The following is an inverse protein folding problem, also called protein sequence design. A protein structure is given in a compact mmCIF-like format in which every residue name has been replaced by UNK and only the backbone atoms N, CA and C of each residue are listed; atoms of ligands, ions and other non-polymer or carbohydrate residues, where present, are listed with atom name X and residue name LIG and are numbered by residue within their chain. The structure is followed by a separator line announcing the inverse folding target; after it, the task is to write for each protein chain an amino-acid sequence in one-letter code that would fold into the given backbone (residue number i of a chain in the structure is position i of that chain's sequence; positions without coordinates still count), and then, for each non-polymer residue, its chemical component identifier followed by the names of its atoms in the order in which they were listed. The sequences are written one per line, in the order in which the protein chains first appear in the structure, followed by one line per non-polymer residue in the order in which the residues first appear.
data_IF_974835409469
#
_entry.id   IF_974835409469
#
_cell.length_a   1.000
_cell.length_b   1.000
_cell.length_c   1.000
_cell.angle_alpha   90.00
_cell.angle_beta   90.00
_cell.angle_gamma   90.00
#
_symmetry.space_group_name_H-M   'P 1'
#
loop_
_entity.id
_entity.type
_entity.pdbx_description
1 polymer ?
#
# COMPACT_ATOMS: atom_id res chain seq x y z
N UNK A 1 -0.45 -25.78 -22.19
CA UNK A 1 -1.08 -24.50 -21.15
C UNK A 1 -0.86 -23.19 -21.41
N UNK A 2 0.46 -23.06 -21.39
CA UNK A 2 0.93 -21.35 -21.63
C UNK A 2 0.47 -20.72 -22.88
N UNK A 3 0.68 -21.62 -23.97
CA UNK A 3 0.61 -21.13 -25.64
C UNK A 3 -0.98 -20.88 -25.50
N UNK A 4 -2.23 -22.11 -25.10
CA UNK A 4 -2.77 -21.37 -25.01
C UNK A 4 -3.89 -20.66 -24.16
N UNK A 5 -3.06 -20.03 -23.59
CA UNK A 5 -3.32 -19.11 -22.79
C UNK A 5 -3.04 -18.02 -23.24
N UNK A 6 -1.92 -17.42 -23.50
CA UNK A 6 -1.65 -16.35 -24.74
C UNK A 6 -2.32 -16.21 -25.76
N UNK A 7 -2.92 -17.41 -26.88
CA UNK A 7 -3.00 -17.09 -27.64
C UNK A 7 -4.45 -16.44 -27.96
N UNK A 8 -5.24 -15.96 -26.91
CA UNK A 8 -6.84 -14.95 -27.51
C UNK A 8 -5.90 -13.94 -27.18
N UNK A 9 -5.06 -13.47 -26.89
CA UNK A 9 -4.23 -12.20 -26.43
C UNK A 9 -3.46 -12.10 -28.04
N UNK A 10 -2.97 -13.00 -28.07
CA UNK A 10 -1.64 -12.66 -29.56
C UNK A 10 -2.73 -12.86 -30.97
N UNK A 11 -3.48 -13.41 -30.92
CA UNK A 11 -4.40 -13.23 -32.08
C UNK A 11 -5.31 -12.23 -32.74
N UNK A 12 -5.43 -11.08 -31.21
CA UNK A 12 -6.44 -9.72 -31.65
C UNK A 12 -5.97 -8.83 -32.42
N UNK A 13 -6.05 -8.79 -33.72
CA UNK A 13 -5.50 -8.35 -34.93
C UNK A 13 -6.25 -6.61 -34.50
N UNK A 14 -7.26 -6.40 -33.40
CA UNK A 14 -7.35 -5.02 -33.41
C UNK A 14 -6.80 -4.41 -32.01
N UNK A 15 -5.93 -5.23 -31.70
CA UNK A 15 -4.86 -4.34 -30.83
C UNK A 15 -3.38 -4.20 -31.41
N UNK A 16 -3.01 -2.90 -31.29
CA UNK A 16 -1.64 -3.21 -31.59
C UNK A 16 -0.51 -4.33 -30.88
N UNK A 17 0.31 -4.44 -32.15
CA UNK A 17 1.78 -5.40 -31.21
C UNK A 17 1.97 -5.14 -29.75
N UNK A 18 2.81 -4.04 -29.93
CA UNK A 18 3.41 -3.82 -29.33
C UNK A 18 2.04 -3.99 -27.52
N UNK A 19 1.14 -3.35 -27.81
CA UNK A 19 0.35 -3.29 -26.54
C UNK A 19 -0.19 -4.79 -26.26
N UNK A 20 -0.26 -5.68 -27.57
CA UNK A 20 -0.57 -7.16 -27.13
C UNK A 20 0.93 -7.65 -26.25
N UNK A 21 1.96 -7.55 -26.93
CA UNK A 21 3.34 -7.92 -25.88
C UNK A 21 2.84 -7.25 -24.29
N UNK A 22 2.71 -5.81 -23.95
CA UNK A 22 2.83 -5.56 -22.81
C UNK A 22 1.60 -6.09 -21.88
N UNK A 23 0.68 -6.85 -22.07
CA UNK A 23 -0.48 -7.01 -21.42
C UNK A 23 0.07 -8.45 -21.12
N UNK A 24 1.14 -9.22 -21.41
CA UNK A 24 1.81 -10.50 -21.14
C UNK A 24 3.00 -9.67 -19.89
N UNK A 25 3.50 -8.77 -19.87
CA UNK A 25 4.44 -8.43 -18.99
C UNK A 25 4.14 -7.46 -17.89
N UNK A 26 2.87 -6.75 -17.72
CA UNK A 26 2.68 -6.07 -16.76
C UNK A 26 2.07 -7.10 -15.57
N UNK A 27 1.87 -8.38 -15.99
CA UNK A 27 2.06 -9.54 -14.84
C UNK A 27 3.26 -10.30 -14.54
N UNK A 28 4.52 -9.81 -15.28
CA UNK A 28 5.99 -10.27 -14.96
C UNK A 28 6.30 -10.54 -13.28
N UNK A 29 5.67 -9.23 -12.09
CA UNK A 29 6.25 -9.26 -10.50
C UNK A 29 4.88 -10.31 -10.10
N UNK A 30 4.12 -10.63 -10.71
CA UNK A 30 3.20 -11.52 -9.97
C UNK A 30 3.64 -13.39 -10.37
N UNK A 31 4.60 -13.35 -11.72
CA UNK A 31 4.76 -14.49 -12.04
C UNK A 31 6.10 -14.69 -11.57
N UNK A 32 6.97 -13.97 -11.17
CA UNK A 32 8.46 -13.90 -11.36
C UNK A 32 9.26 -14.47 -9.70
N UNK A 33 8.25 -14.62 -9.02
CA UNK A 33 8.31 -14.97 -7.58
C UNK A 33 8.00 -13.65 -6.75
N UNK A 34 7.74 -12.31 -7.06
CA UNK A 34 7.39 -11.53 -6.68
C UNK A 34 6.10 -12.01 -5.67
N UNK A 35 5.24 -12.56 -5.41
CA UNK A 35 4.19 -12.80 -4.68
C UNK A 35 4.38 -13.41 -3.84
N UNK A 36 3.37 -13.53 -2.58
CA UNK A 36 3.24 -14.24 -1.59
C UNK A 36 1.72 -14.38 -1.04
N UNK A 37 1.54 -15.78 -1.62
CA UNK A 37 0.19 -16.27 -0.76
C UNK A 37 -0.32 -16.78 0.20
N UNK A 38 -0.82 -16.95 1.17
CA UNK A 38 -0.88 -17.85 2.30
C UNK A 38 -2.23 -18.74 1.98
N UNK A 39 -2.08 -20.17 2.89
CA UNK A 39 -2.99 -20.63 2.67
C UNK A 39 -4.50 -20.01 3.40
N UNK A 40 -5.37 -20.65 2.94
CA UNK A 40 -7.00 -19.73 2.83
C UNK A 40 -6.97 -20.72 4.59
N UNK A 41 -7.67 -19.49 5.56
CA UNK A 41 -8.08 -19.58 6.89
C UNK A 41 -9.47 -19.49 7.02
N UNK A 42 -10.35 -19.68 7.87
CA UNK A 42 -11.59 -18.62 8.40
C UNK A 42 -11.62 -17.17 8.22
N UNK A 43 -10.58 -17.15 8.86
CA UNK A 43 -10.51 -15.56 8.89
C UNK A 43 -9.83 -14.75 7.36
N UNK A 44 -9.44 -15.56 6.24
CA UNK A 44 -8.90 -15.27 5.54
C UNK A 44 -9.11 -16.50 4.23
N UNK A 45 -10.09 -16.53 3.67
CA UNK A 45 -11.17 -17.08 2.76
C UNK A 45 -10.16 -17.69 1.69
N UNK A 46 -9.36 -15.95 1.10
CA UNK A 46 -8.71 -16.26 0.12
C UNK A 46 -7.30 -16.16 0.28
N UNK A 47 -6.77 -16.63 1.61
CA UNK A 47 -5.27 -16.61 2.45
C UNK A 47 -4.90 -15.09 2.40
N UNK A 48 -3.94 -14.87 3.06
CA UNK A 48 -3.61 -13.40 2.62
C UNK A 48 -2.15 -13.43 1.42
N UNK A 49 -2.42 -12.13 1.05
CA UNK A 49 -1.78 -11.96 -0.57
C UNK A 49 -1.12 -10.84 -0.56
N UNK A 50 0.17 -10.74 -1.25
CA UNK A 50 1.06 -9.55 -1.11
C UNK A 50 1.59 -9.65 -2.21
N UNK A 51 2.41 -8.44 -2.92
CA UNK A 51 3.24 -8.61 -4.40
C UNK A 51 4.43 -7.43 -4.06
N UNK A 52 5.93 -7.93 -4.42
CA UNK A 52 6.41 -7.25 -3.94
C UNK A 52 6.48 -5.41 -4.86
N UNK A 53 7.32 -4.62 -4.25
CA UNK A 53 6.73 -3.57 -5.33
C UNK A 53 7.92 -3.70 -6.11
N UNK A 54 8.81 -4.13 -6.10
CA UNK A 54 9.82 -4.66 -7.22
C UNK A 54 10.75 -5.68 -6.10
N UNK A 55 11.88 -5.95 -7.47
CA UNK A 55 12.85 -6.39 -6.78
C UNK A 55 14.18 -5.88 -5.69
N UNK A 56 14.21 -5.08 -6.33
CA UNK A 56 15.19 -3.99 -5.42
C UNK A 56 14.76 -3.47 -4.08
N UNK A 57 13.41 -3.29 -4.30
CA UNK A 57 12.12 -2.46 -3.03
C UNK A 57 11.59 -4.19 -2.37
N UNK A 58 12.69 -4.71 -1.92
CA UNK A 58 12.04 -6.24 -1.44
C UNK A 58 10.94 -6.14 -0.20
N UNK A 59 9.95 -5.48 -0.12
CA UNK A 59 8.74 -5.50 0.75
C UNK A 59 7.32 -5.37 0.06
N UNK A 60 6.49 -5.77 0.41
CA UNK A 60 5.12 -6.15 0.31
C UNK A 60 4.24 -5.27 0.22
N UNK A 61 3.69 -4.67 -1.07
CA UNK A 61 2.07 -3.77 -1.02
C UNK A 61 2.89 -2.27 -0.68
N UNK A 62 3.54 -1.34 -1.37
CA UNK A 62 3.65 -0.51 -1.31
C UNK A 62 2.41 0.22 -1.10
N UNK A 63 1.60 1.00 -0.21
CA UNK A 63 0.39 1.32 -0.17
C UNK A 63 -0.06 2.41 -1.35
N UNK A 64 1.01 3.45 -1.62
CA UNK A 64 0.90 4.85 -1.97
C UNK A 64 1.26 4.28 -3.41
N UNK A 65 2.21 3.42 -4.11
CA UNK A 65 2.30 2.71 -5.03
C UNK A 65 1.08 1.65 -5.59
N UNK A 66 0.60 1.37 -4.70
CA UNK A 66 -0.89 0.54 -4.94
C UNK A 66 -1.96 1.40 -5.43
N UNK A 67 -2.28 2.52 -5.11
CA UNK A 67 -3.05 3.43 -5.02
C UNK A 67 -3.37 3.94 -7.28
N UNK A 68 -2.25 4.11 -7.68
CA UNK A 68 -2.40 3.70 -9.40
C UNK A 68 -1.79 2.22 -9.66
N UNK A 69 -1.18 1.34 -8.94
CA UNK A 69 -0.37 0.08 -9.34
C UNK A 69 -1.46 -1.34 -9.27
N UNK A 70 -2.66 -0.67 -8.60
CA UNK A 70 -3.25 -2.05 -8.05
C UNK A 70 -4.68 -2.26 -9.13
N UNK A 71 -4.87 -1.30 -10.10
CA UNK A 71 -6.13 -1.36 -10.91
C UNK A 71 -6.06 -3.03 -11.58
N UNK A 72 -5.15 -3.42 -11.89
CA UNK A 72 -5.25 -4.54 -12.55
C UNK A 72 -5.52 -5.77 -12.15
N UNK A 73 -5.10 -6.05 -10.39
CA UNK A 73 -5.32 -6.63 -9.63
C UNK A 73 -6.62 -6.53 -9.16
N UNK A 74 -7.30 -5.56 -8.89
CA UNK A 74 -8.66 -5.12 -8.53
C UNK A 74 -9.69 -5.89 -10.00
N UNK A 75 -9.25 -5.76 -10.86
CA UNK A 75 -10.00 -6.06 -12.25
C UNK A 75 -9.98 -7.41 -12.75
N UNK A 76 -9.05 -7.95 -12.56
CA UNK A 76 -8.67 -9.35 -13.03
C UNK A 76 -8.82 -10.52 -11.45
N UNK A 77 -8.65 -10.01 -10.43
CA UNK A 77 -8.72 -10.99 -8.81
C UNK A 77 -9.15 -10.08 -8.16
N UNK A 78 -9.95 -9.65 -7.87
CA UNK A 78 -10.84 -8.65 -6.92
C UNK A 78 -10.64 -9.17 -5.33
N UNK A 79 -10.43 -10.49 -5.52
CA UNK A 79 -10.56 -10.87 -4.01
C UNK A 79 -9.06 -11.06 -3.50
N UNK A 80 -8.14 -11.28 -4.43
CA UNK A 80 -6.98 -11.00 -3.80
C UNK A 80 -6.51 -9.48 -3.81
N UNK A 81 -6.99 -8.12 -4.37
CA UNK A 81 -6.55 -7.15 -3.83
C UNK A 81 -7.61 -6.51 -2.45
N UNK A 82 -8.92 -7.42 -2.30
CA UNK A 82 -9.50 -7.32 -1.03
C UNK A 82 -8.70 -7.86 0.15
N UNK A 83 -8.21 -9.02 -0.04
CA UNK A 83 -6.96 -10.00 1.16
C UNK A 83 -5.84 -8.93 1.29
N UNK A 84 -5.53 -7.54 0.18
CA UNK A 84 -4.44 -7.15 0.52
C UNK A 84 -5.33 -5.92 1.43
N UNK A 85 -6.12 -5.54 1.09
CA UNK A 85 -6.49 -4.22 1.73
C UNK A 85 -7.36 -4.79 3.09
N UNK A 86 -7.63 -5.71 3.52
CA UNK A 86 -7.85 -6.63 4.60
C UNK A 86 -6.46 -6.84 5.25
N UNK A 87 -5.25 -7.17 4.97
CA UNK A 87 -4.11 -6.79 5.77
C UNK A 87 -3.52 -5.55 5.95
N UNK A 88 -3.95 -4.38 5.13
CA UNK A 88 -3.74 -3.45 6.03
C UNK A 88 -4.61 -2.95 7.12
N UNK A 89 -5.87 -3.39 6.88
CA UNK A 89 -6.61 -3.07 7.85
C UNK A 89 -6.58 -3.41 9.13
N UNK A 90 -5.97 -4.85 9.20
CA UNK A 90 -5.67 -5.44 10.14
C UNK A 90 -4.16 -4.57 10.89
N UNK A 91 -3.76 -4.09 9.98
CA UNK A 91 -1.93 -3.50 10.64
C UNK A 91 -2.49 -2.06 10.73
N UNK A 92 -3.21 -1.38 10.61
CA UNK A 92 -3.73 0.12 11.13
C UNK A 92 -3.80 0.14 12.83
N UNK A 93 -4.47 -0.79 13.31
CA UNK A 93 -4.98 -0.93 15.12
C UNK A 93 -3.20 -1.17 15.53
N UNK A 94 -2.80 -2.05 14.81
CA UNK A 94 -1.29 -2.68 15.72
C UNK A 94 0.07 -1.86 16.15
N UNK A 95 0.70 -2.17 16.67
CA UNK A 95 1.84 -1.09 17.34
C UNK A 95 3.44 -2.49 17.23
N UNK A 96 4.05 -1.52 16.87
CA UNK A 96 5.77 -2.19 16.96
C UNK A 96 6.72 -1.02 17.72
N UNK A 97 6.63 -1.27 18.55
CA UNK A 97 7.87 -0.32 19.49
C UNK A 97 9.15 -0.11 19.30
N UNK A 98 9.47 -1.66 18.31
CA UNK A 98 10.50 -1.43 18.31
C UNK A 98 12.14 -0.58 17.45
N UNK A 99 12.87 0.02 18.27
CA UNK A 99 13.20 1.40 17.76
C UNK A 99 14.27 1.12 16.34
N UNK A 100 13.98 1.89 15.72
CA UNK A 100 15.20 1.93 14.30
C UNK A 100 15.84 3.32 13.78
N UNK A 101 16.69 3.07 13.43
CA UNK A 101 17.26 4.24 12.61
C UNK A 101 16.48 4.92 11.20
N UNK A 102 16.31 6.10 11.41
CA UNK A 102 15.64 6.54 10.11
C UNK A 102 16.95 7.08 9.46
N UNK A 103 17.08 6.45 7.60
CA UNK A 103 18.19 6.78 7.36
C UNK A 103 18.35 8.21 6.68
N UNK A 104 17.03 8.89 6.19
CA UNK A 104 17.01 10.20 5.31
C UNK A 104 17.89 11.46 6.50
N UNK A 105 17.91 11.01 7.77
CA UNK A 105 18.24 12.25 8.69
C UNK A 105 19.65 11.70 9.12
N UNK A 106 20.57 10.52 8.65
CA UNK A 106 21.82 10.69 8.67
C UNK A 106 21.94 10.81 7.56
N UNK A 107 21.53 10.55 6.15
CA UNK A 107 21.84 11.15 4.62
C UNK A 107 22.14 12.58 4.28
N UNK A 108 21.23 13.76 5.17
CA UNK A 108 21.16 14.47 5.60
C UNK A 108 22.41 15.25 6.65
N UNK A 109 22.80 14.35 7.19
CA UNK A 109 24.31 14.74 8.30
C UNK A 109 23.49 15.47 9.18
N UNK A 110 21.89 15.29 9.51
CA UNK A 110 21.54 15.46 11.00
C UNK A 110 21.50 14.38 12.00
N UNK A 111 22.72 13.40 11.65
CA UNK A 111 22.94 12.18 12.86
C UNK A 111 21.99 11.00 12.91
N UNK A 112 21.72 10.33 14.10
CA UNK A 112 20.94 9.20 14.22
C UNK A 112 19.78 9.63 15.05
N UNK A 113 18.35 9.84 14.27
CA UNK A 113 17.12 9.81 14.62
C UNK A 113 16.57 8.86 14.47
N UNK A 114 15.87 7.77 16.00
CA UNK A 114 15.16 6.91 15.86
C UNK A 114 13.93 6.62 15.95
N UNK A 115 13.25 5.72 15.18
CA UNK A 115 11.41 5.82 15.76
C UNK A 115 10.89 4.58 15.99
N UNK A 116 10.03 4.62 16.44
CA UNK A 116 9.52 3.20 16.88
C UNK A 116 8.79 2.59 15.14
N UNK A 117 9.10 1.45 14.60
CA UNK A 117 8.82 0.51 13.66
C UNK A 117 6.97 0.97 12.84
N UNK A 118 6.60 0.72 14.30
CA UNK A 118 4.97 1.26 13.86
C UNK A 118 4.23 1.56 15.06
N UNK A 119 3.15 2.87 14.89
CA UNK A 119 2.54 3.43 15.75
C UNK A 119 1.34 2.95 15.39
N UNK A 120 0.25 3.08 16.28
CA UNK A 120 -0.73 2.96 16.58
C UNK A 120 -1.74 3.67 15.59
N UNK A 121 -2.29 2.78 15.26
CA UNK A 121 -3.45 4.04 13.94
C UNK A 121 -2.86 4.71 12.70
N UNK A 122 -1.17 4.83 12.80
CA UNK A 122 -0.55 5.09 11.33
C UNK A 122 -0.89 4.04 10.29
N UNK A 123 -0.99 4.56 9.33
CA UNK A 123 -1.18 3.75 7.81
C UNK A 123 0.35 3.44 7.82
N UNK A 124 0.82 1.74 7.77
CA UNK A 124 1.61 1.13 7.28
C UNK A 124 1.97 1.86 5.67
N UNK A 125 3.42 1.85 5.49
CA UNK A 125 3.61 2.00 3.78
C UNK A 125 3.97 0.68 3.12
N UNK A 126 4.08 -0.45 4.12
CA UNK A 126 4.52 -1.85 3.49
C UNK A 126 4.03 -2.76 4.83
N UNK A 127 3.66 -3.90 4.10
CA UNK A 127 3.17 -4.92 4.74
C UNK A 127 4.77 -5.85 4.94
N UNK A 128 5.78 -5.56 5.11
CA UNK A 128 6.82 -6.65 5.24
C UNK A 128 7.56 -6.90 4.37
N UNK A 129 8.20 -7.73 5.11
CA UNK A 129 9.35 -7.76 3.82
C UNK A 129 9.56 -9.88 3.50
N UNK A 130 10.39 -9.72 2.59
CA UNK A 130 10.35 -11.67 2.91
C UNK A 130 11.66 -12.25 3.85
N UNK A 131 12.62 -11.45 4.26
CA UNK A 131 13.61 -11.91 5.07
C UNK A 131 12.66 -11.68 6.42
N UNK A 132 11.14 -11.01 6.46
CA UNK A 132 11.23 -10.90 7.97
C UNK A 132 9.88 -11.99 8.27
N UNK A 133 8.92 -11.91 8.89
CA UNK A 133 7.40 -11.86 8.89
C UNK A 133 6.36 -11.22 8.28
N UNK A 134 5.99 -11.26 7.00
CA UNK A 134 5.16 -10.70 6.62
C UNK A 134 3.91 -10.41 7.00
N UNK A 135 3.39 -9.05 6.93
CA UNK A 135 1.69 -8.77 7.52
C UNK A 135 2.09 -8.49 8.75
N UNK A 136 2.57 -9.27 9.72
CA UNK A 136 3.15 -8.64 11.31
C UNK A 136 4.34 -7.93 11.17
N UNK A 137 5.51 -8.12 10.58
CA UNK A 137 6.15 -6.92 10.76
C UNK A 137 6.48 -5.74 9.48
N UNK A 138 5.01 -5.18 9.72
CA UNK A 138 5.21 -4.15 9.04
C UNK A 138 5.62 -3.04 8.74
N UNK A 139 6.26 -2.36 7.61
CA UNK A 139 7.43 -0.86 7.28
C UNK A 139 8.07 -1.21 7.60
N UNK A 140 8.43 -2.50 6.23
CA UNK A 140 9.87 -3.30 6.58
C UNK A 140 11.24 -1.53 6.40
N UNK A 141 10.47 -0.64 5.16
CA UNK A 141 11.75 0.08 4.98
C UNK A 141 11.66 1.56 6.34
N UNK A 142 13.16 1.65 6.46
CA UNK A 142 13.26 2.48 7.48
C UNK A 142 14.17 3.87 6.86
N UNK A 143 14.15 4.06 5.59
CA UNK A 143 14.77 5.07 5.18
C UNK A 143 13.74 6.59 5.67
N UNK A 144 12.78 6.61 5.37
CA UNK A 144 11.49 7.55 6.05
C UNK A 144 11.11 6.77 7.22
N UNK A 145 10.44 8.17 8.27
CA UNK A 145 9.46 7.20 9.90
C UNK A 145 8.02 7.35 8.90
N UNK A 146 7.90 6.42 8.23
CA UNK A 146 6.78 5.96 7.39
C UNK A 146 5.43 6.22 8.39
N UNK A 147 5.82 6.31 9.83
CA UNK A 147 4.50 6.44 10.73
C UNK A 147 3.96 8.32 10.36
N UNK A 148 4.76 9.04 9.79
CA UNK A 148 4.46 10.57 9.83
C UNK A 148 4.22 10.79 8.44
N UNK A 149 3.74 10.05 7.56
CA UNK A 149 3.37 10.02 6.23
C UNK A 149 1.59 10.30 5.80
N UNK A 150 1.78 11.62 5.34
CA UNK A 150 0.04 12.41 5.66
C UNK A 150 -0.72 11.71 4.18
N UNK A 151 -0.32 10.98 3.49
CA UNK A 151 -1.03 10.57 2.50
C UNK A 151 -1.95 9.09 2.54
N UNK A 152 -0.87 7.74 3.41
CA UNK A 152 -0.85 6.76 3.49
C UNK A 152 -2.24 6.38 4.30
N UNK A 153 -2.75 7.31 5.26
CA UNK A 153 -4.19 6.91 5.20
C UNK A 153 -5.47 7.45 4.58
N UNK A 154 -5.19 8.33 3.99
CA UNK A 154 -6.31 8.76 2.80
C UNK A 154 -5.56 7.65 1.40
N UNK A 155 -4.38 7.34 1.45
CA UNK A 155 -4.94 5.96 0.04
C UNK A 155 -5.35 4.57 0.64
N UNK A 156 -5.28 4.60 1.64
CA UNK A 156 -6.13 3.52 2.15
C UNK A 156 -7.48 3.46 1.77
N UNK A 157 -7.95 4.50 2.43
CA UNK A 157 -9.74 4.97 2.54
C UNK A 157 -9.69 4.84 1.31
N UNK A 158 -9.10 5.67 0.03
CA UNK A 158 -9.31 5.65 -1.47
C UNK A 158 -9.84 4.31 -2.59
N UNK A 159 -8.38 3.37 -1.52
CA UNK A 159 -8.61 1.90 -2.24
C UNK A 159 -9.48 1.26 -1.63
N UNK A 160 -9.77 1.37 -0.12
CA UNK A 160 -10.97 0.56 -0.10
C UNK A 160 -12.28 0.93 -0.81
N UNK A 161 -12.36 2.91 -0.58
CA UNK A 161 -13.84 2.91 -1.19
C UNK A 161 -13.32 2.21 -2.70
N UNK A 162 -12.58 2.62 -3.58
CA UNK A 162 -12.65 2.02 -5.04
C UNK A 162 -12.66 0.57 -5.49
N UNK A 163 -12.33 -0.20 -3.94
CA UNK A 163 -12.29 -1.57 -4.41
C UNK A 163 -14.18 -2.06 -4.06
N UNK A 164 -14.10 -1.67 -3.30
CA UNK A 164 -15.57 -1.19 -2.72
C UNK A 164 -16.86 -0.89 -4.40
N UNK A 165 -16.32 -0.41 -4.52
CA UNK A 165 -17.44 0.70 -5.74
C UNK A 165 -16.76 -0.23 -7.33
N UNK A 166 -15.96 -0.55 -7.31
CA UNK A 166 -15.36 -0.61 -8.84
C UNK A 166 -14.98 -2.45 -9.05
N UNK A 167 -15.01 -3.12 -8.06
CA UNK A 167 -14.60 -4.46 -8.02
C UNK A 167 -15.76 -5.18 -9.28
N UNK A 168 -15.08 -5.59 -10.33
CA UNK A 168 -16.46 -6.68 -11.20
C UNK A 168 -17.19 -7.68 -10.50
N UNK A 169 -16.76 -8.17 -9.20
CA UNK A 169 -17.93 -8.59 -7.95
C UNK A 169 -19.37 -7.95 -7.44
N UNK A 170 -18.92 -6.70 -7.83
CA UNK A 170 -20.17 -5.87 -7.28
C UNK A 170 -19.79 -5.45 -5.75
N UNK A 171 -20.35 -4.30 -5.19
CA UNK A 171 -20.64 -3.85 -4.41
C UNK A 171 -21.00 -5.17 -2.68
N UNK A 172 -19.36 -5.26 -1.96
CA UNK A 172 -19.43 -6.16 -1.14
C UNK A 172 -19.45 -5.39 0.35
N UNK A 173 -20.72 -5.31 0.68
CA UNK A 173 -20.62 -4.46 2.15
C UNK A 173 -19.86 -5.67 3.12
N UNK A 174 -19.34 -6.77 3.00
CA UNK A 174 -19.08 -7.07 4.22
C UNK A 174 -17.56 -7.06 4.25
N UNK A 175 -16.85 -6.91 2.69
CA UNK A 175 -15.62 -6.61 2.60
C UNK A 175 -15.16 -4.71 3.04
N UNK A 176 -16.36 -4.23 2.86
CA UNK A 176 -16.82 -2.19 3.61
C UNK A 176 -16.22 -2.33 4.77
N UNK A 177 -17.43 -3.31 5.58
CA UNK A 177 -17.34 -3.46 7.07
C UNK A 177 -16.11 -3.92 7.89
N UNK A 178 -15.54 -4.62 7.06
CA UNK A 178 -14.49 -5.45 7.53
C UNK A 178 -13.14 -4.11 7.35
N UNK A 179 -13.19 -3.26 6.70
CA UNK A 179 -12.06 -2.35 6.10
C UNK A 179 -12.66 -1.06 7.48
N UNK A 180 -13.91 -0.77 7.67
CA UNK A 180 -14.36 0.12 8.26
C UNK A 180 -13.57 0.87 8.97
N UNK A 181 -13.33 0.05 10.11
CA UNK A 181 -13.20 0.69 11.77
C UNK A 181 -11.65 0.88 11.70
N UNK A 182 -10.61 0.34 10.55
CA UNK A 182 -9.38 1.08 10.19
C UNK A 182 -9.20 2.09 9.72
N UNK A 183 -10.75 2.59 8.78
CA UNK A 183 -10.48 3.40 7.83
C UNK A 183 -11.02 4.78 8.79
N UNK A 184 -11.38 4.28 9.66
CA UNK A 184 -11.86 5.70 10.70
C UNK A 184 -10.60 6.08 11.21
N UNK A 185 -10.11 5.10 11.98
CA UNK A 185 -9.01 4.96 13.05
C UNK A 185 -7.67 5.48 11.81
N UNK A 186 -7.40 5.53 11.11
CA UNK A 186 -6.51 5.88 9.80
C UNK A 186 -6.76 7.38 9.94
N UNK A 187 -7.81 7.65 9.29
CA UNK A 187 -8.01 9.26 9.47
C UNK A 187 -8.17 9.69 10.70
N UNK A 188 -8.46 9.15 11.98
CA UNK A 188 -8.69 9.57 13.33
C UNK A 188 -6.66 9.81 13.49
N UNK A 189 -6.10 9.73 12.89
CA UNK A 189 -4.77 9.84 12.79
C UNK A 189 -4.13 10.83 12.18
N UNK A 190 -4.67 10.65 10.99
CA UNK A 190 -4.25 11.78 10.04
C UNK A 190 -4.46 13.19 10.44
N UNK A 191 -5.29 12.93 11.21
CA UNK A 191 -6.47 14.47 11.63
C UNK A 191 -5.22 15.02 12.75
N UNK A 192 -4.51 14.48 13.44
CA UNK A 192 -3.09 14.53 14.59
C UNK A 192 -2.08 15.80 14.23
N UNK A 193 -2.34 15.14 12.30
CA UNK A 193 -1.39 16.32 11.92
C UNK A 193 -2.02 17.74 11.22
N UNK A 194 -3.30 18.05 11.52
CA UNK A 194 -3.57 19.22 11.20
C UNK A 194 -3.09 20.14 12.85
N UNK A 195 -2.10 20.54 12.86
CA UNK A 195 -1.38 21.13 13.99
C UNK A 195 -1.83 22.86 13.92
N UNK A 196 -2.35 23.49 12.76
CA UNK A 196 -3.27 24.85 13.05
C UNK A 196 -4.70 24.80 12.64
N UNK A 197 -5.46 23.56 13.19
CA UNK A 197 -6.55 23.32 13.20
C UNK A 197 -7.02 24.13 11.70
N UNK A 198 -6.87 24.18 10.41
CA UNK A 198 -7.33 24.51 9.50
C UNK A 198 -8.48 23.71 8.40
N UNK A 199 -7.85 22.44 9.21
CA UNK A 199 -8.88 21.35 8.62
C UNK A 199 -7.71 20.03 7.79
N UNK A 200 -6.87 20.12 7.48
CA UNK A 200 -5.93 19.43 6.79
C UNK A 200 -4.51 19.19 7.33
N UNK A 201 -3.86 17.71 7.14
CA UNK A 201 -2.68 17.38 7.46
C UNK A 201 -1.21 18.31 6.98
N UNK A 202 -0.31 18.36 7.78
CA UNK A 202 0.26 19.49 7.97
C UNK A 202 1.37 18.48 6.99
N UNK A 203 2.23 18.69 6.80
CA UNK A 203 3.68 18.27 6.46
C UNK A 203 4.65 18.57 7.45
N UNK A 204 5.34 17.87 7.90
CA UNK A 204 6.55 18.17 9.02
C UNK A 204 7.63 18.81 8.47
N UNK A 205 8.43 18.91 7.15
CA UNK A 205 9.27 19.27 6.98
C UNK A 205 10.67 17.92 6.84
N UNK A 206 10.17 16.53 6.76
CA UNK A 206 11.24 15.82 6.41
C UNK A 206 10.44 14.62 5.55
N UNK A 207 10.55 13.90 4.41
CA UNK A 207 9.67 12.98 3.45
C UNK A 207 8.93 12.29 4.30
N UNK A 208 7.90 12.69 4.37
CA UNK A 208 6.24 12.11 4.54
C UNK A 208 5.38 11.77 3.90
N UNK A 209 5.52 11.84 2.43
CA UNK A 209 4.61 11.26 1.32
C UNK A 209 4.95 10.47 0.42
N UNK A 210 4.23 10.16 -0.59
CA UNK A 210 4.89 9.43 -1.92
C UNK A 210 5.97 9.98 -2.86
N UNK A 211 6.38 10.78 -2.65
CA UNK A 211 7.42 11.64 -3.39
C UNK A 211 8.89 11.73 -3.04
N UNK A 212 9.11 10.60 -2.07
CA UNK A 212 10.41 9.87 -1.42
C UNK A 212 11.23 10.99 -0.58
N UNK A 213 12.37 11.60 -1.51
CA UNK A 213 13.22 12.59 -0.34
C UNK A 213 12.37 14.60 -0.35
N UNK A 214 11.05 14.58 -1.19
CA UNK A 214 11.01 15.95 -0.77
C UNK A 214 10.52 16.10 0.37
N UNK A 215 11.19 17.39 1.65
CA UNK A 215 10.97 17.78 2.68
C UNK A 215 10.04 18.59 2.12
N UNK A 216 8.84 18.27 2.34
CA UNK A 216 7.37 19.46 2.03
C UNK A 216 7.25 19.82 3.35
N UNK A 217 6.46 20.84 3.80
CA UNK A 217 6.32 21.90 5.08
C UNK A 217 4.85 22.54 4.87
N UNK A 218 3.90 22.29 5.97
CA UNK A 218 2.82 23.09 5.76
C UNK A 218 1.77 21.84 5.13
N UNK A 219 0.81 22.32 4.47
CA UNK A 219 -0.10 21.78 3.44
C UNK A 219 0.09 21.64 2.55
N UNK A 220 0.23 20.57 2.11
CA UNK A 220 0.43 20.29 0.43
C UNK A 220 -0.65 19.80 -0.26
N UNK A 221 -0.29 20.56 -1.74
CA UNK A 221 -1.71 20.09 -2.77
C UNK A 221 -2.05 18.88 -2.40
N UNK A 222 -0.83 18.01 -2.84
CA UNK A 222 -0.77 16.46 -2.84
C UNK A 222 -1.93 16.20 -1.63
N UNK A 223 -1.09 15.54 -0.46
CA UNK A 223 -1.72 15.24 0.91
C UNK A 223 -2.90 16.15 1.07
N UNK A 224 -3.54 17.21 1.16
CA UNK A 224 -4.79 18.04 1.16
C UNK A 224 -5.58 17.75 -0.17
N UNK A 225 -5.52 17.41 -1.43
CA UNK A 225 -6.05 16.51 -2.02
C UNK A 225 -6.76 15.33 -1.98
N UNK A 226 -6.09 14.12 -1.65
CA UNK A 226 -6.42 13.12 -0.82
C UNK A 226 -6.79 13.08 0.13
N UNK A 227 -6.98 14.16 1.41
CA UNK A 227 -7.24 14.19 2.07
C UNK A 227 -8.62 14.35 2.57
#
# INVERSE_FOLDING_TARGET
QIEAWQQPVLQRQDLPEPLRMALFNELYDLCSGGSLWSAASPEDPYGRFGVLECLDYAWYESLDVRLYGSLALLQLWPELDKAVLRSFARAIPAADATQRPIGWYFTQGKGRVEADRKVKGATPHDLGAPNEIPWDATNYTAYQDCNLWKDLGSDFVLQVWRTFKLAPSGEDIRFLADCWPAAVEALRYLKTFDVNNDGLPDNGGAPDQTFDDWPLKGVSAYCGALW
#
